data_IF_047474477157
#
_entry.id   IF_047474477157
#
_cell.length_a   1.000
_cell.length_b   1.000
_cell.length_c   1.000
_cell.angle_alpha   90.00
_cell.angle_beta   90.00
_cell.angle_gamma   90.00
#
_symmetry.space_group_name_H-M   'P 1'
#
loop_
_entity.id
_entity.type
_entity.pdbx_description
1 polymer ?
#
# COMPACT_ATOMS: atom_id res chain seq x y z
N UNK A 1 10.32 -31.77 -23.83
CA UNK A 1 11.77 -31.93 -24.33
C UNK A 1 12.43 -32.48 -23.31
N UNK A 2 12.71 -32.04 -22.05
CA UNK A 2 13.81 -32.53 -21.40
C UNK A 2 13.48 -33.68 -20.83
N UNK A 3 12.56 -34.46 -20.49
CA UNK A 3 12.15 -35.82 -20.16
C UNK A 3 13.06 -36.55 -21.91
N UNK A 4 12.69 -36.23 -22.89
CA UNK A 4 13.04 -37.02 -23.84
C UNK A 4 14.81 -37.35 -24.50
N UNK A 5 15.26 -36.16 -24.19
CA UNK A 5 16.24 -35.66 -24.16
C UNK A 5 17.38 -36.38 -22.78
N UNK A 6 16.54 -36.46 -21.83
CA UNK A 6 17.11 -37.18 -20.84
C UNK A 6 17.36 -38.77 -20.95
N UNK A 7 16.39 -39.43 -21.62
CA UNK A 7 15.63 -40.65 -22.00
C UNK A 7 16.84 -41.04 -23.71
N UNK A 8 16.80 -40.19 -24.55
CA UNK A 8 18.24 -40.45 -25.54
C UNK A 8 19.24 -40.78 -25.10
N UNK A 9 19.93 -39.90 -23.98
CA UNK A 9 21.14 -39.49 -23.45
C UNK A 9 21.52 -40.34 -22.25
N UNK A 10 20.61 -41.57 -21.92
CA UNK A 10 20.61 -43.05 -21.23
C UNK A 10 20.57 -43.96 -21.88
N UNK A 11 19.86 -44.16 -22.97
CA UNK A 11 19.94 -45.10 -23.98
C UNK A 11 21.11 -45.00 -24.89
N UNK A 12 22.30 -43.54 -25.16
CA UNK A 12 23.09 -43.49 -25.81
C UNK A 12 24.39 -44.15 -24.53
N UNK A 13 24.03 -43.66 -23.09
CA UNK A 13 25.25 -44.46 -22.13
C UNK A 13 24.72 -45.78 -22.31
N UNK A 14 23.86 -46.65 -22.29
CA UNK A 14 23.83 -47.42 -22.70
C UNK A 14 24.41 -48.66 -23.14
N UNK A 15 23.95 -48.01 -24.62
CA UNK A 15 25.07 -48.38 -25.55
C UNK A 15 26.39 -48.35 -25.69
N UNK A 16 27.18 -47.38 -25.36
CA UNK A 16 28.36 -46.85 -25.51
C UNK A 16 28.84 -48.03 -24.22
N UNK A 17 28.77 -48.30 -23.02
CA UNK A 17 28.80 -49.46 -22.34
C UNK A 17 28.96 -51.00 -22.49
N UNK A 18 27.66 -51.25 -23.65
CA UNK A 18 27.91 -52.12 -24.00
C UNK A 18 28.98 -52.42 -25.17
N UNK A 19 29.47 -51.33 -26.20
CA UNK A 19 30.50 -51.09 -27.02
C UNK A 19 31.70 -51.43 -26.17
N UNK A 20 31.75 -51.13 -24.91
CA UNK A 20 33.41 -51.30 -24.25
C UNK A 20 33.23 -52.89 -23.85
N UNK A 21 32.60 -53.87 -23.89
CA UNK A 21 32.94 -54.97 -23.47
C UNK A 21 32.95 -55.96 -24.55
N UNK A 22 34.00 -56.22 -25.15
CA UNK A 22 34.26 -57.52 -26.47
C UNK A 22 33.41 -58.41 -26.31
N UNK A 23 32.50 -58.88 -27.02
CA UNK A 23 31.29 -60.02 -27.21
C UNK A 23 31.78 -61.13 -26.84
N UNK A 24 33.31 -61.54 -27.00
CA UNK A 24 34.12 -62.95 -26.97
C UNK A 24 34.41 -63.64 -26.17
N UNK A 25 34.77 -62.28 -24.80
CA UNK A 25 35.27 -63.13 -23.53
C UNK A 25 34.90 -63.08 -22.29
N UNK A 26 33.45 -62.75 -22.19
CA UNK A 26 32.89 -63.49 -21.29
C UNK A 26 31.48 -63.74 -21.14
N UNK A 27 31.18 -65.32 -20.67
CA UNK A 27 30.22 -66.26 -20.66
C UNK A 27 28.32 -65.26 -20.05
N UNK A 28 28.53 -64.32 -19.64
CA UNK A 28 27.67 -63.59 -18.98
C UNK A 28 26.98 -62.28 -20.33
N UNK A 29 28.09 -62.09 -21.09
CA UNK A 29 27.65 -60.88 -22.31
C UNK A 29 27.13 -61.99 -23.56
N UNK A 30 26.72 -62.88 -23.64
CA UNK A 30 26.28 -63.68 -24.86
C UNK A 30 24.47 -63.77 -24.91
N UNK A 31 24.16 -63.80 -23.33
CA UNK A 31 23.13 -63.66 -22.98
C UNK A 31 22.34 -62.38 -22.71
N UNK A 32 23.10 -61.30 -23.57
CA UNK A 32 23.33 -59.87 -22.64
C UNK A 32 22.49 -58.98 -24.21
N UNK A 33 23.29 -59.51 -25.80
CA UNK A 33 22.47 -58.94 -26.67
C UNK A 33 21.21 -58.82 -27.33
N UNK A 34 20.32 -59.61 -26.22
CA UNK A 34 19.23 -59.69 -26.76
C UNK A 34 18.07 -59.28 -25.81
N UNK A 35 18.40 -58.14 -24.70
CA UNK A 35 17.81 -58.21 -23.35
C UNK A 35 17.74 -56.24 -23.15
N UNK A 36 16.25 -55.53 -23.75
CA UNK A 36 16.51 -54.65 -23.70
C UNK A 36 17.43 -53.64 -22.65
N UNK A 37 18.32 -52.43 -23.11
CA UNK A 37 19.23 -51.77 -22.17
C UNK A 37 18.40 -51.26 -20.52
N UNK A 38 17.04 -51.11 -20.49
CA UNK A 38 16.37 -50.70 -19.55
C UNK A 38 16.38 -51.92 -18.40
N UNK A 39 16.39 -53.17 -18.43
CA UNK A 39 16.52 -53.85 -18.19
C UNK A 39 17.53 -54.50 -16.78
N UNK A 40 18.86 -54.17 -17.42
CA UNK A 40 20.07 -54.19 -17.28
C UNK A 40 20.06 -53.35 -15.65
N UNK A 41 19.46 -52.14 -15.82
CA UNK A 41 19.60 -51.50 -14.13
C UNK A 41 18.32 -51.81 -13.25
N UNK A 42 17.70 -52.73 -13.39
CA UNK A 42 16.86 -53.68 -12.51
C UNK A 42 17.13 -54.68 -12.05
N UNK A 43 18.27 -55.47 -12.51
CA UNK A 43 18.49 -56.90 -12.43
C UNK A 43 20.09 -57.43 -11.90
N UNK A 44 20.47 -56.29 -12.06
CA UNK A 44 21.80 -55.93 -11.05
C UNK A 44 21.19 -55.67 -9.45
N UNK A 45 20.85 -56.31 -8.70
CA UNK A 45 20.34 -55.98 -7.51
C UNK A 45 21.83 -56.73 -6.35
N UNK A 46 22.71 -54.96 -7.03
CA UNK A 46 24.03 -54.88 -6.10
C UNK A 46 23.14 -53.98 -5.26
N UNK A 47 23.36 -54.03 -3.98
CA UNK A 47 22.19 -53.10 -2.85
C UNK A 47 23.11 -51.87 -2.90
N UNK A 48 22.64 -50.91 -3.08
CA UNK A 48 22.74 -49.59 -3.04
C UNK A 48 22.51 -48.96 -1.73
N UNK A 49 23.91 -48.84 -1.14
CA UNK A 49 23.83 -48.76 0.13
C UNK A 49 23.11 -47.22 0.53
N UNK A 50 21.76 -46.80 0.51
CA UNK A 50 21.12 -45.64 0.96
C UNK A 50 22.14 -44.77 2.30
N UNK A 51 23.66 -45.47 2.19
CA UNK A 51 24.53 -44.34 3.50
C UNK A 51 25.50 -43.73 3.25
N UNK A 52 25.83 -42.60 3.48
CA UNK A 52 26.97 -42.02 3.24
C UNK A 52 27.98 -41.90 3.95
N UNK A 53 28.67 -42.42 3.12
CA UNK A 53 30.24 -43.08 3.14
C UNK A 53 31.23 -42.04 2.05
N UNK A 54 31.62 -41.18 2.29
CA UNK A 54 32.16 -40.55 2.31
C UNK A 54 34.28 -41.17 1.88
N UNK A 55 34.08 -41.67 1.11
CA UNK A 55 35.03 -42.73 0.88
C UNK A 55 36.08 -42.31 -0.28
N UNK A 56 37.15 -41.46 -0.16
CA UNK A 56 38.02 -41.06 -0.57
C UNK A 56 38.13 -41.87 -2.48
N UNK A 57 38.39 -41.87 -3.13
CA UNK A 57 38.94 -41.81 -4.53
C UNK A 57 39.72 -43.45 -4.35
N UNK A 58 40.69 -43.04 -3.09
CA UNK A 58 41.94 -43.51 -3.16
C UNK A 58 41.41 -45.10 -2.45
N UNK A 59 40.25 -45.14 -2.00
CA UNK A 59 39.59 -46.63 -1.09
C UNK A 59 39.71 -47.28 -2.63
N UNK A 60 39.10 -47.06 -3.30
CA UNK A 60 38.90 -47.46 -4.96
C UNK A 60 39.81 -48.93 -5.34
N UNK A 61 41.04 -48.32 -5.38
CA UNK A 61 42.17 -49.06 -5.67
C UNK A 61 42.31 -49.91 -4.87
N UNK A 62 42.17 -49.54 -3.26
CA UNK A 62 42.74 -50.46 -2.28
C UNK A 62 41.73 -51.78 -2.34
N UNK A 63 40.36 -51.61 -2.87
CA UNK A 63 39.47 -52.56 -2.74
C UNK A 63 39.84 -53.33 -4.28
N UNK A 64 40.42 -52.83 -5.24
CA UNK A 64 40.83 -53.30 -6.69
C UNK A 64 42.32 -54.59 -6.40
N UNK A 65 43.01 -53.87 -5.59
CA UNK A 65 44.12 -54.52 -4.82
C UNK A 65 43.90 -55.89 -3.85
N UNK A 66 42.37 -55.87 -3.42
CA UNK A 66 42.59 -56.81 -2.76
C UNK A 66 41.77 -58.19 -3.08
N UNK A 67 41.26 -57.77 -4.32
CA UNK A 67 40.60 -58.71 -5.05
C UNK A 67 41.45 -59.63 -6.28
N UNK A 68 42.43 -58.95 -6.04
CA UNK A 68 43.85 -59.50 -7.09
C UNK A 68 44.35 -60.95 -5.54
N UNK A 69 44.54 -60.51 -4.56
CA UNK A 69 44.57 -62.18 -3.36
C UNK A 69 43.03 -63.00 -2.87
N UNK A 70 42.12 -62.79 -3.18
CA UNK A 70 41.01 -63.46 -3.15
C UNK A 70 40.40 -63.89 -4.11
N UNK A 71 41.11 -65.31 -5.18
CA UNK A 71 40.75 -65.87 -5.35
C UNK A 71 41.08 -66.69 -4.98
N UNK A 72 40.43 -67.86 -3.58
CA UNK A 72 41.32 -69.32 -3.01
C UNK A 72 40.78 -70.27 -3.84
N UNK A 73 41.86 -70.47 -4.66
CA UNK A 73 41.86 -71.59 -5.98
C UNK A 73 43.30 -71.40 -6.64
N UNK A 74 44.17 -70.51 -6.58
CA UNK A 74 45.16 -70.78 -7.79
C UNK A 74 46.79 -70.64 -7.27
N UNK A 75 46.38 -70.73 -6.28
CA UNK A 75 48.17 -72.04 -5.83
C UNK A 75 47.79 -73.03 -5.23
N UNK A 76 48.02 -74.30 -6.01
CA UNK A 76 48.58 -75.37 -5.44
C UNK A 76 49.83 -75.81 -6.47
N UNK A 77 50.87 -75.84 -5.84
CA UNK A 77 52.20 -76.11 -6.21
C UNK A 77 52.30 -77.18 -6.83
N UNK A 78 52.41 -77.25 -8.06
CA UNK A 78 52.82 -78.72 -9.10
C UNK A 78 52.41 -78.43 -10.39
N UNK A 79 51.26 -77.96 -11.06
CA UNK A 79 51.32 -77.74 -12.35
C UNK A 79 51.79 -76.24 -13.28
N UNK A 80 52.48 -76.16 -13.94
CA UNK A 80 53.12 -75.23 -14.81
C UNK A 80 51.61 -73.66 -14.51
N UNK A 81 51.88 -72.67 -14.19
CA UNK A 81 50.88 -71.59 -14.66
C UNK A 81 51.06 -71.01 -15.79
N UNK A 82 50.55 -71.63 -16.95
CA UNK A 82 50.73 -70.85 -18.75
C UNK A 82 50.27 -68.99 -18.37
N UNK A 83 51.64 -68.11 -18.34
CA UNK A 83 51.71 -66.95 -17.99
C UNK A 83 50.51 -65.94 -18.62
N UNK A 84 49.65 -66.79 -19.98
CA UNK A 84 48.40 -66.57 -20.73
C UNK A 84 47.17 -66.04 -20.04
N UNK A 85 47.21 -67.24 -18.79
CA UNK A 85 46.15 -67.63 -18.21
C UNK A 85 45.68 -66.66 -16.94
N UNK A 86 46.83 -66.53 -16.63
CA UNK A 86 47.29 -65.36 -15.42
C UNK A 86 46.89 -63.62 -15.77
N UNK A 87 47.66 -63.12 -17.19
CA UNK A 87 47.45 -62.05 -18.35
C UNK A 87 45.98 -61.92 -18.51
N UNK A 88 45.45 -62.86 -18.50
CA UNK A 88 44.30 -63.03 -19.28
C UNK A 88 42.96 -62.31 -17.94
N UNK A 89 43.49 -63.14 -16.66
CA UNK A 89 42.51 -62.68 -15.65
C UNK A 89 42.82 -61.38 -15.04
N UNK A 90 44.11 -60.91 -15.08
CA UNK A 90 44.47 -59.44 -14.78
C UNK A 90 43.79 -58.35 -15.93
N UNK A 91 43.68 -58.96 -16.91
CA UNK A 91 43.06 -58.08 -18.15
C UNK A 91 41.71 -57.95 -17.65
N UNK A 92 40.90 -59.31 -16.96
CA UNK A 92 39.28 -59.19 -17.58
C UNK A 92 38.63 -58.13 -15.46
N UNK A 93 40.37 -58.52 -14.65
CA UNK A 93 40.03 -57.50 -13.38
C UNK A 93 40.36 -55.94 -14.12
N UNK A 94 41.09 -55.70 -14.76
CA UNK A 94 41.46 -54.15 -15.41
C UNK A 94 40.04 -53.62 -15.99
N UNK A 95 39.16 -54.14 -16.47
CA UNK A 95 38.39 -54.11 -17.32
C UNK A 95 37.09 -53.84 -16.46
N UNK A 96 37.38 -54.67 -14.94
CA UNK A 96 35.60 -54.67 -14.48
C UNK A 96 36.40 -53.33 -13.26
N UNK A 97 37.36 -52.85 -13.11
CA UNK A 97 37.86 -51.81 -12.31
C UNK A 97 37.73 -50.53 -13.42
N UNK A 98 37.93 -50.68 -14.30
CA UNK A 98 37.82 -49.43 -15.43
C UNK A 98 36.48 -49.30 -15.62
N UNK A 99 35.47 -49.93 -15.93
CA UNK A 99 33.94 -49.86 -15.81
C UNK A 99 33.53 -49.15 -14.20
N UNK A 100 33.62 -50.25 -12.77
CA UNK A 100 33.01 -49.39 -12.00
C UNK A 100 33.66 -47.88 -11.32
N UNK A 101 34.73 -47.37 -12.05
CA UNK A 101 35.59 -46.59 -11.93
C UNK A 101 34.71 -45.25 -12.70
N UNK A 102 34.70 -45.60 -14.11
CA UNK A 102 33.71 -44.59 -15.04
C UNK A 102 31.99 -44.83 -14.39
N UNK A 103 31.82 -45.59 -13.97
CA UNK A 103 30.21 -45.77 -13.56
C UNK A 103 30.11 -44.35 -12.10
N UNK A 104 31.12 -44.66 -10.84
CA UNK A 104 31.45 -44.10 -10.15
C UNK A 104 31.44 -42.20 -10.39
N UNK A 105 32.43 -42.27 -11.46
CA UNK A 105 32.56 -40.97 -11.78
C UNK A 105 31.44 -40.04 -12.61
N UNK A 106 30.61 -41.09 -13.10
CA UNK A 106 29.43 -40.28 -13.49
C UNK A 106 28.38 -40.44 -12.65
N UNK A 107 28.33 -41.18 -11.84
CA UNK A 107 27.33 -40.66 -10.55
C UNK A 107 27.64 -39.45 -9.80
N UNK A 108 29.26 -39.29 -9.63
CA UNK A 108 29.52 -37.90 -8.85
C UNK A 108 28.81 -36.62 -10.01
N UNK A 109 29.29 -36.80 -11.07
CA UNK A 109 29.04 -35.72 -12.27
C UNK A 109 27.31 -35.73 -12.37
N UNK A 110 26.53 -36.45 -12.47
CA UNK A 110 25.61 -36.38 -12.07
C UNK A 110 24.79 -35.73 -10.69
N UNK A 111 25.64 -35.50 -9.78
CA UNK A 111 25.25 -35.11 -8.49
C UNK A 111 25.66 -33.62 -8.49
N UNK A 112 26.76 -33.28 -8.98
CA UNK A 112 27.20 -32.03 -9.53
C UNK A 112 26.36 -31.53 -10.33
N UNK A 113 25.79 -31.80 -11.55
CA UNK A 113 25.12 -31.60 -12.75
C UNK A 113 23.71 -30.94 -11.78
N UNK A 114 23.34 -31.98 -11.23
CA UNK A 114 22.10 -31.84 -10.31
C UNK A 114 21.68 -30.42 -9.23
N UNK A 115 23.26 -30.46 -8.48
CA UNK A 115 23.36 -29.23 -7.53
C UNK A 115 23.38 -27.99 -8.51
N UNK A 116 24.28 -28.18 -9.85
CA UNK A 116 24.46 -26.63 -10.86
C UNK A 116 23.00 -26.55 -10.96
N UNK A 117 21.71 -27.56 -11.37
CA UNK A 117 20.51 -27.05 -12.28
C UNK A 117 19.88 -26.41 -10.87
N UNK A 118 20.02 -26.69 -10.03
CA UNK A 118 18.80 -25.86 -8.83
C UNK A 118 19.38 -24.95 -8.65
N UNK A 119 20.82 -24.95 -8.36
CA UNK A 119 21.13 -23.36 -8.02
C UNK A 119 20.99 -22.37 -9.36
N UNK A 120 20.34 -22.72 -10.49
CA UNK A 120 20.29 -22.04 -11.73
C UNK A 120 18.57 -21.79 -11.61
N UNK A 121 18.12 -22.53 -11.30
CA UNK A 121 16.59 -22.73 -11.03
C UNK A 121 16.18 -21.42 -10.30
N UNK A 122 16.84 -21.78 -9.13
CA UNK A 122 16.83 -20.85 -7.97
C UNK A 122 17.40 -19.13 -8.09
N UNK A 123 18.04 -19.37 -8.97
CA UNK A 123 18.37 -18.02 -9.61
C UNK A 123 17.86 -17.14 -10.34
N UNK A 124 17.02 -17.42 -11.51
CA UNK A 124 15.95 -17.62 -12.50
C UNK A 124 14.53 -16.95 -11.75
N UNK A 125 14.54 -17.47 -10.70
CA UNK A 125 13.23 -17.58 -9.75
C UNK A 125 13.82 -15.72 -8.59
N UNK A 126 14.93 -16.18 -8.41
CA UNK A 126 15.02 -14.41 -7.98
C UNK A 126 15.06 -13.31 -9.05
N UNK A 127 15.92 -14.02 -10.26
CA UNK A 127 16.01 -13.30 -10.94
C UNK A 127 14.97 -12.51 -11.67
N UNK A 128 13.46 -13.08 -11.28
CA UNK A 128 12.42 -12.47 -12.01
C UNK A 128 11.42 -12.13 -10.29
N UNK A 129 11.39 -12.15 -9.43
CA UNK A 129 10.79 -11.79 -8.37
C UNK A 129 11.26 -10.20 -7.84
N UNK A 130 12.60 -10.14 -7.42
CA UNK A 130 13.29 -8.73 -7.08
C UNK A 130 12.71 -7.65 -8.39
N UNK A 131 12.32 -7.82 -9.53
CA UNK A 131 12.27 -6.60 -10.06
C UNK A 131 10.67 -6.52 -9.99
N UNK A 132 9.74 -7.47 -9.76
CA UNK A 132 8.47 -6.82 -9.67
C UNK A 132 8.18 -6.58 -7.78
N UNK A 133 8.93 -6.78 -6.86
CA UNK A 133 9.09 -6.15 -5.51
C UNK A 133 9.31 -4.70 -5.62
N UNK A 134 10.36 -4.64 -6.60
CA UNK A 134 10.90 -2.81 -6.85
C UNK A 134 9.73 -2.48 -6.87
N UNK A 135 8.93 -2.96 -8.69
CA UNK A 135 7.97 -2.89 -8.93
C UNK A 135 6.69 -1.64 -8.14
N UNK A 136 6.34 -2.36 -7.12
CA UNK A 136 5.92 -2.84 -5.52
C UNK A 136 6.09 -1.62 -4.66
N UNK A 137 7.25 -1.73 -4.14
CA UNK A 137 7.36 -0.38 -3.38
C UNK A 137 7.53 1.05 -3.94
N UNK A 138 7.78 0.86 -5.40
CA UNK A 138 7.75 2.23 -6.30
C UNK A 138 6.02 2.59 -6.49
N UNK A 139 5.43 1.67 -6.81
CA UNK A 139 3.76 1.93 -6.60
C UNK A 139 3.26 2.46 -5.48
N UNK A 140 3.69 1.68 -4.49
CA UNK A 140 3.75 1.54 -2.85
C UNK A 140 3.80 3.79 -2.65
N UNK A 141 5.04 3.49 -2.67
CA UNK A 141 5.78 5.21 -2.91
C UNK A 141 4.85 6.21 -3.86
N UNK A 142 4.24 5.89 -4.55
CA UNK A 142 3.82 7.01 -5.79
C UNK A 142 2.20 6.98 -4.94
N UNK A 143 1.73 6.17 -4.73
CA UNK A 143 0.15 5.95 -3.85
C UNK A 143 0.55 6.84 -2.71
N UNK A 144 1.34 6.46 -1.91
CA UNK A 144 1.52 7.53 -0.60
C UNK A 144 1.85 8.76 -0.57
N UNK A 145 2.85 9.22 -1.46
CA UNK A 145 3.58 10.47 -1.96
C UNK A 145 1.69 11.47 -2.70
N UNK A 146 1.09 10.74 -3.68
CA UNK A 146 -0.07 11.25 -3.87
C UNK A 146 -0.96 11.51 -2.66
N UNK A 147 -1.34 10.42 -1.50
CA UNK A 147 -2.50 10.72 -0.39
C UNK A 147 -1.56 12.16 0.39
N UNK A 148 -0.46 11.84 0.22
CA UNK A 148 0.25 13.03 1.13
C UNK A 148 0.10 14.54 0.44
N UNK A 149 -0.16 14.89 -0.36
CA UNK A 149 -0.15 15.64 -1.29
C UNK A 149 -1.30 16.20 -1.29
N UNK A 150 -3.07 15.25 -1.78
CA UNK A 150 -4.38 15.59 -1.21
C UNK A 150 -4.52 15.84 0.11
N UNK A 151 -3.84 15.46 1.04
CA UNK A 151 -3.76 15.72 2.39
C UNK A 151 -3.19 17.34 2.68
N UNK A 152 -2.22 17.59 2.06
CA UNK A 152 -1.71 19.07 2.05
C UNK A 152 -2.88 19.96 1.19
N UNK A 153 -3.29 19.78 0.16
CA UNK A 153 -4.21 20.21 -0.10
C UNK A 153 -5.75 20.75 0.26
N UNK A 154 -5.99 19.48 0.95
CA UNK A 154 -7.31 19.37 1.91
C UNK A 154 -6.86 20.47 3.42
N UNK A 155 -5.74 20.63 3.93
CA UNK A 155 -5.14 21.56 4.61
C UNK A 155 -5.53 22.83 4.09
N UNK A 156 -4.66 23.24 3.04
CA UNK A 156 -4.46 24.18 2.39
C UNK A 156 -6.37 25.03 2.20
N UNK A 157 -7.36 23.95 1.73
CA UNK A 157 -8.35 24.66 1.81
C UNK A 157 -9.36 24.83 3.13
N UNK A 158 -8.94 23.67 4.05
CA UNK A 158 -9.57 23.95 5.44
C UNK A 158 -9.08 25.07 6.05
N UNK A 159 -7.72 25.94 6.12
CA UNK A 159 -6.94 26.67 6.08
C UNK A 159 -7.45 28.17 5.78
N UNK A 160 -7.92 28.07 4.61
CA UNK A 160 -8.66 29.30 3.70
C UNK A 160 -10.55 29.33 4.24
N UNK A 161 -10.80 28.22 4.40
CA UNK A 161 -11.84 28.22 5.07
C UNK A 161 -12.36 28.79 6.72
N UNK A 162 -11.46 28.30 7.09
CA UNK A 162 -11.22 28.82 8.72
C UNK A 162 -11.02 30.55 8.49
N UNK A 163 -9.88 30.83 7.99
CA UNK A 163 -9.92 32.46 7.64
C UNK A 163 -10.99 33.00 6.83
N UNK A 164 -11.80 32.08 5.99
CA UNK A 164 -12.99 32.95 5.60
C UNK A 164 -14.11 33.06 6.84
N UNK A 165 -14.60 31.96 8.00
CA UNK A 165 -15.18 32.03 8.77
C UNK A 165 -14.92 33.20 10.12
N UNK A 166 -13.63 33.01 9.77
CA UNK A 166 -12.90 34.45 10.89
C UNK A 166 -13.71 35.90 10.25
N UNK A 167 -13.53 36.28 9.30
CA UNK A 167 -13.55 37.33 8.51
C UNK A 167 -15.38 37.64 8.58
N UNK A 168 -16.34 36.25 8.44
CA UNK A 168 -17.38 36.39 8.53
C UNK A 168 -18.33 36.74 9.54
N UNK A 169 -17.34 36.37 10.63
CA UNK A 169 -17.94 36.73 12.15
C UNK A 169 -17.22 37.85 12.47
N UNK A 170 -16.21 38.29 12.22
CA UNK A 170 -15.88 39.92 12.19
C UNK A 170 -17.47 41.12 11.43
N UNK A 171 -17.40 40.69 10.42
CA UNK A 171 -18.25 41.27 9.66
C UNK A 171 -19.99 41.43 10.29
N UNK A 172 -20.29 40.17 10.97
CA UNK A 172 -21.33 39.72 11.37
C UNK A 172 -21.31 40.66 13.02
N UNK A 173 -20.54 40.80 13.71
CA UNK A 173 -20.29 41.29 14.92
C UNK A 173 -20.15 42.81 14.57
N UNK A 174 -19.70 43.07 13.67
CA UNK A 174 -19.48 44.78 12.87
C UNK A 174 -21.32 44.92 12.64
N UNK A 175 -21.86 44.63 12.03
CA UNK A 175 -23.30 44.91 11.41
C UNK A 175 -24.21 44.69 12.83
N UNK A 176 -23.89 43.55 13.85
CA UNK A 176 -24.89 43.65 14.98
C UNK A 176 -24.36 44.77 15.64
N UNK A 177 -23.13 45.24 15.88
CA UNK A 177 -22.95 46.55 16.68
C UNK A 177 -23.53 47.78 16.08
N UNK A 178 -23.51 47.91 14.98
CA UNK A 178 -24.29 49.07 14.25
C UNK A 178 -25.60 48.86 14.40
N UNK A 179 -26.19 48.24 14.21
CA UNK A 179 -27.74 47.64 14.31
C UNK A 179 -28.23 48.55 15.68
N UNK A 180 -27.50 47.52 16.34
CA UNK A 180 -27.73 47.74 17.83
C UNK A 180 -27.54 49.25 18.08
N UNK A 181 -26.88 50.14 17.92
CA UNK A 181 -26.58 51.34 17.99
C UNK A 181 -27.60 51.98 18.29
N UNK A 182 -28.35 51.96 16.28
CA UNK A 182 -29.74 52.52 15.99
C UNK A 182 -30.60 52.31 16.63
N UNK A 183 -30.90 51.10 17.20
CA UNK A 183 -31.54 50.59 17.77
C UNK A 183 -32.18 51.75 18.92
N UNK A 184 -30.92 51.73 19.53
CA UNK A 184 -30.80 52.68 21.42
C UNK A 184 -31.07 53.79 20.91
N UNK A 185 -30.57 54.70 19.71
CA UNK A 185 -31.08 55.80 19.40
C UNK A 185 -32.77 56.07 19.26
N UNK A 186 -32.83 54.89 18.03
CA UNK A 186 -34.04 54.60 17.60
C UNK A 186 -35.73 54.60 18.71
N UNK A 187 -34.73 53.86 20.09
CA UNK A 187 -35.40 53.74 21.03
C UNK A 187 -35.82 54.70 21.79
N UNK A 188 -34.77 55.29 22.26
CA UNK A 188 -34.80 56.47 22.79
C UNK A 188 -35.48 57.96 22.38
N UNK A 189 -35.69 58.08 21.14
CA UNK A 189 -36.29 58.92 20.47
C UNK A 189 -37.75 58.85 20.48
N UNK A 190 -38.59 57.39 20.35
CA UNK A 190 -39.45 57.03 20.43
C UNK A 190 -40.24 57.37 22.01
N UNK A 191 -39.39 56.64 23.23
CA UNK A 191 -39.71 56.94 24.16
C UNK A 191 -39.80 58.36 24.93
N UNK A 192 -39.30 59.09 24.36
CA UNK A 192 -38.77 60.72 24.64
C UNK A 192 -40.54 61.83 23.82
N UNK A 193 -40.36 61.43 22.43
CA UNK A 193 -41.41 61.19 21.58
C UNK A 193 -43.41 60.94 22.42
N UNK A 194 -42.82 59.53 23.18
CA UNK A 194 -44.53 59.27 23.86
C UNK A 194 -44.28 59.47 25.11
N UNK A 195 -43.21 60.54 25.86
CA UNK A 195 -43.39 61.32 27.05
C UNK A 195 -44.14 62.40 26.78
N UNK A 196 -43.53 63.02 25.89
CA UNK A 196 -43.77 64.46 25.31
C UNK A 196 -45.70 64.36 24.91
N UNK A 197 -45.82 63.14 23.85
CA UNK A 197 -47.45 62.87 23.83
C UNK A 197 -48.29 62.96 24.85
N UNK A 198 -47.77 61.89 26.07
CA UNK A 198 -48.61 62.08 27.07
C UNK A 198 -48.42 63.28 28.39
N UNK A 199 -47.92 64.05 28.00
CA UNK A 199 -47.65 65.14 28.87
C UNK A 199 -48.42 66.18 28.41
N UNK A 200 -48.68 66.04 26.75
CA UNK A 200 -49.72 67.06 25.94
C UNK A 200 -51.38 66.47 25.83
N UNK A 201 -51.45 65.32 26.32
CA UNK A 201 -52.63 64.70 26.28
C UNK A 201 -53.16 64.88 27.89
N UNK A 202 -52.33 64.79 28.89
CA UNK A 202 -52.72 65.43 30.40
C UNK A 202 -52.91 66.96 30.34
N UNK A 203 -51.96 67.96 29.51
CA UNK A 203 -52.48 69.48 29.73
C UNK A 203 -54.07 69.67 29.05
N UNK A 204 -53.77 69.41 28.25
CA UNK A 204 -55.22 68.94 27.16
C UNK A 204 -56.59 68.95 28.32
N UNK A 205 -56.43 67.78 28.52
CA UNK A 205 -57.21 67.30 29.95
C UNK A 205 -57.80 67.90 30.57
N UNK A 206 -56.72 68.76 31.29
CA UNK A 206 -56.46 69.68 32.31
C UNK A 206 -57.21 70.86 31.81
N UNK A 207 -56.73 71.16 30.97
CA UNK A 207 -57.49 72.60 30.34
C UNK A 207 -58.75 72.83 29.81
N UNK A 208 -59.43 71.73 29.21
CA UNK A 208 -60.45 70.97 28.66
C UNK A 208 -61.85 70.57 30.25
N UNK A 209 -60.78 69.90 31.25
CA UNK A 209 -61.46 70.00 31.99
C UNK A 209 -61.95 70.69 33.29
N UNK A 210 -61.24 72.27 33.15
CA UNK A 210 -61.75 73.91 33.85
C UNK A 210 -62.68 74.19 33.42
N UNK A 211 -62.60 74.18 32.32
CA UNK A 211 -64.08 75.52 31.67
C UNK A 211 -65.36 74.80 32.06
N UNK A 212 -65.33 73.63 32.90
CA UNK A 212 -66.90 72.96 33.05
C UNK A 212 -67.16 74.12 34.49
N UNK A 213 -68.24 74.89 34.28
CA UNK A 213 -68.82 75.54 34.86
C UNK A 213 -70.07 74.23 34.37
N UNK A 214 -70.84 73.93 35.36
CA UNK A 214 -71.75 72.76 35.35
C UNK A 214 -72.59 73.50 34.37
N UNK A 215 -73.19 73.79 33.26
CA UNK A 215 -74.04 74.27 32.45
C UNK A 215 -75.33 73.33 32.66
N UNK A 216 -75.75 73.85 34.20
CA UNK A 216 -77.49 73.28 34.44
C UNK A 216 -77.78 73.36 33.10
N UNK A 217 -77.81 72.65 32.14
CA UNK A 217 -79.28 72.48 31.09
C UNK A 217 -80.51 72.49 31.69
N UNK A 218 -81.07 73.18 31.75
CA UNK A 218 -82.60 73.50 32.69
C UNK A 218 -83.44 72.67 31.42
N UNK A 219 -83.65 71.30 31.78
CA UNK A 219 -84.20 70.15 31.29
C UNK A 219 -85.55 70.63 30.74
N UNK A 220 -86.40 71.86 31.35
CA UNK A 220 -87.69 72.63 30.85
C UNK A 220 -87.12 73.75 29.61
N UNK A 221 -86.06 74.51 30.10
CA UNK A 221 -85.77 75.42 28.25
C UNK A 221 -85.68 74.54 27.48
N UNK A 222 -85.42 73.19 27.11
CA UNK A 222 -84.43 72.52 26.24
C UNK A 222 -86.06 71.70 25.62
N UNK A 223 -87.00 71.87 26.07
CA UNK A 223 -88.40 70.64 26.43
C UNK A 223 -89.52 72.00 25.27
N UNK A 224 -89.25 73.46 26.07
CA UNK A 224 -89.64 74.16 25.55
C UNK A 224 -89.43 74.51 23.96
N UNK A 225 -87.96 74.98 23.92
CA UNK A 225 -87.68 75.54 22.21
C UNK A 225 -87.94 73.96 21.63
N UNK A 226 -87.97 73.19 21.63
CA UNK A 226 -88.13 71.69 21.04
C UNK A 226 -89.89 71.76 20.56
N UNK A 227 -90.51 72.24 21.74
CA UNK A 227 -92.22 72.42 21.54
C UNK A 227 -92.09 73.44 20.15
N UNK A 228 -91.32 74.06 20.24
CA UNK A 228 -91.32 75.24 18.62
C UNK A 228 -90.68 74.95 17.65
N UNK A 229 -90.05 74.06 17.44
CA UNK A 229 -89.48 73.55 16.55
C UNK A 229 -87.85 74.38 15.96
N UNK A 230 -87.37 75.02 17.19
CA UNK A 230 -86.25 74.92 17.28
C UNK A 230 -85.02 74.22 17.94
N UNK A 231 -84.06 74.70 16.96
CA UNK A 231 -82.67 73.28 17.79
C UNK A 231 -82.65 74.44 18.85
N UNK A 232 -82.06 74.34 20.05
CA UNK A 232 -80.91 75.06 20.91
C UNK A 232 -80.02 75.32 20.37
N UNK A 233 -79.41 76.82 20.51
CA UNK A 233 -78.84 77.50 20.22
C UNK A 233 -77.60 76.82 20.71
N UNK A 234 -76.38 76.52 20.32
CA UNK A 234 -75.02 76.22 20.02
C UNK A 234 -73.91 77.06 20.23
N UNK A 235 -73.95 77.47 21.74
CA UNK A 235 -72.75 78.45 21.95
C UNK A 235 -71.84 78.32 22.85
N UNK A 236 -72.28 77.36 23.37
CA UNK A 236 -71.29 76.45 24.48
C UNK A 236 -70.76 75.44 24.03
N UNK A 237 -71.26 74.69 23.21
CA UNK A 237 -71.03 73.09 22.94
C UNK A 237 -69.57 73.20 21.96
N UNK A 238 -69.57 73.76 21.11
CA UNK A 238 -68.56 73.81 20.52
C UNK A 238 -66.64 73.52 20.86
N UNK A 239 -66.91 74.23 21.76
CA UNK A 239 -65.58 74.36 22.39
C UNK A 239 -65.14 73.03 22.95
N UNK A 240 -66.12 72.54 23.57
CA UNK A 240 -66.12 70.96 24.45
C UNK A 240 -65.81 69.55 23.09
N UNK A 241 -66.21 69.64 22.38
CA UNK A 241 -66.97 68.87 20.99
C UNK A 241 -65.59 68.92 20.12
N UNK A 242 -64.88 69.97 19.82
CA UNK A 242 -63.40 69.95 19.50
C UNK A 242 -62.57 69.59 20.10
N UNK A 243 -62.44 70.06 21.42
CA UNK A 243 -61.51 69.55 22.27
C UNK A 243 -61.22 67.80 22.34
N UNK A 244 -62.15 66.99 22.04
CA UNK A 244 -62.12 65.73 22.75
C UNK A 244 -62.08 65.09 21.22
N UNK A 245 -61.93 65.49 20.03
CA UNK A 245 -61.05 65.29 19.01
C UNK A 245 -59.68 65.08 18.76
N UNK A 246 -59.11 66.14 19.29
CA UNK A 246 -57.77 66.85 18.95
C UNK A 246 -56.99 65.35 20.38
N UNK A 247 -57.89 65.42 21.39
CA UNK A 247 -57.33 64.59 22.50
C UNK A 247 -57.22 62.88 22.32
N UNK A 248 -58.51 62.56 20.99
CA UNK A 248 -58.69 61.41 20.66
C UNK A 248 -57.30 60.97 19.71
N UNK A 249 -57.38 61.59 18.64
CA UNK A 249 -56.14 61.87 17.60
C UNK A 249 -54.65 61.94 18.56
N UNK A 250 -54.48 62.49 19.92
CA UNK A 250 -52.96 62.10 20.18
C UNK A 250 -53.00 60.64 20.92
N UNK A 251 -54.22 60.45 21.62
CA UNK A 251 -53.87 58.93 22.23
C UNK A 251 -54.01 57.29 21.05
N UNK A 252 -54.57 58.29 19.96
CA UNK A 252 -54.11 57.10 18.79
C UNK A 252 -52.61 57.13 18.62
N UNK A 253 -52.00 58.43 18.02
CA UNK A 253 -50.78 58.80 18.25
C UNK A 253 -49.66 58.15 19.32
N UNK A 254 -49.79 58.20 20.67
CA UNK A 254 -49.46 57.31 21.64
C UNK A 254 -49.64 55.76 21.70
N UNK A 255 -50.87 55.42 21.59
CA UNK A 255 -50.93 53.98 20.60
C UNK A 255 -50.15 53.38 19.64
N UNK A 256 -49.63 54.63 18.87
CA UNK A 256 -48.58 53.81 17.75
C UNK A 256 -47.22 54.28 18.33
N UNK A 257 -47.36 54.87 19.00
CA UNK A 257 -45.80 55.30 19.51
C UNK A 257 -45.20 53.88 20.51
N UNK A 258 -46.53 53.60 21.57
CA UNK A 258 -46.46 52.02 22.09
C UNK A 258 -46.04 51.02 21.32
N UNK A 259 -46.82 51.05 20.16
CA UNK A 259 -47.02 50.03 19.37
C UNK A 259 -45.41 49.88 18.83
N UNK A 260 -44.86 50.79 17.82
CA UNK A 260 -43.39 51.12 17.48
C UNK A 260 -42.78 50.68 18.28
N UNK A 261 -42.34 51.15 19.57
CA UNK A 261 -41.51 50.91 20.49
C UNK A 261 -41.53 48.79 20.82
N UNK A 262 -42.98 48.62 21.04
CA UNK A 262 -42.40 46.65 21.06
C UNK A 262 -41.96 46.35 20.45
N UNK A 263 -42.93 46.80 18.35
CA UNK A 263 -42.44 46.30 17.08
C UNK A 263 -40.51 46.31 17.09
N UNK A 264 -40.14 47.39 17.61
CA UNK A 264 -38.51 47.72 17.26
C UNK A 264 -37.76 46.52 18.82
N UNK A 265 -38.52 46.38 19.98
CA UNK A 265 -38.14 45.71 20.75
C UNK A 265 -37.71 44.01 20.40
N UNK A 266 -39.10 43.79 19.59
CA UNK A 266 -39.06 42.69 19.37
C UNK A 266 -38.07 42.43 18.23
N UNK A 267 -38.02 43.14 17.17
CA UNK A 267 -37.14 43.00 16.00
C UNK A 267 -36.07 43.01 16.69
N UNK A 268 -35.28 44.03 17.90
CA UNK A 268 -33.78 43.93 18.55
C UNK A 268 -33.32 42.49 18.92
N UNK A 269 -34.66 41.71 19.19
CA UNK A 269 -34.45 40.48 20.16
C UNK A 269 -34.05 39.35 19.35
N UNK A 270 -35.11 39.43 17.98
CA UNK A 270 -35.08 38.23 16.75
C UNK A 270 -33.56 38.98 16.40
N UNK A 271 -33.18 39.86 15.96
CA UNK A 271 -31.78 40.12 15.61
C UNK A 271 -30.73 39.81 16.30
N UNK A 272 -30.51 39.50 17.94
CA UNK A 272 -29.78 39.15 18.81
C UNK A 272 -29.89 37.56 18.57
N UNK A 273 -31.19 37.32 18.84
CA UNK A 273 -30.98 35.52 18.57
C UNK A 273 -30.33 35.09 17.86
N UNK A 274 -31.01 35.89 16.14
CA UNK A 274 -30.16 35.37 14.40
C UNK A 274 -28.84 34.99 15.21
N UNK A 275 -28.19 36.49 15.80
CA UNK A 275 -26.95 37.09 15.92
C UNK A 275 -26.15 35.83 16.47
N UNK A 276 -26.59 35.31 17.62
CA UNK A 276 -25.86 34.29 18.72
C UNK A 276 -26.41 33.06 18.40
N UNK A 277 -27.23 32.88 17.49
CA UNK A 277 -27.28 31.18 16.34
C UNK A 277 -26.33 31.45 15.64
N UNK A 278 -25.97 32.07 14.57
CA UNK A 278 -25.26 32.60 13.75
C UNK A 278 -23.71 32.37 14.21
N UNK A 279 -23.45 33.31 15.50
CA UNK A 279 -21.83 32.93 15.60
C UNK A 279 -21.52 31.43 16.62
N UNK A 280 -23.03 31.39 17.68
CA UNK A 280 -22.76 29.67 17.80
C UNK A 280 -22.49 28.62 16.65
N UNK A 281 -23.40 28.70 16.00
CA UNK A 281 -22.80 27.64 14.65
C UNK A 281 -21.49 27.85 13.82
N UNK A 282 -21.25 28.92 13.78
CA UNK A 282 -19.81 29.25 13.45
C UNK A 282 -18.59 28.65 14.19
N UNK A 283 -19.09 29.26 16.06
CA UNK A 283 -18.14 28.73 16.80
C UNK A 283 -17.75 26.82 16.77
N UNK A 284 -19.06 26.46 16.70
CA UNK A 284 -18.71 24.61 16.18
C UNK A 284 -18.14 24.23 14.63
N UNK A 285 -18.53 25.15 14.05
CA UNK A 285 -18.20 24.74 12.39
C UNK A 285 -16.23 24.88 12.73
N UNK A 286 -16.23 26.24 13.27
CA UNK A 286 -14.39 26.26 13.69
C UNK A 286 -13.82 25.31 14.55
N UNK A 287 -14.14 25.19 15.62
CA UNK A 287 -14.17 23.50 16.37
C UNK A 287 -13.66 22.56 15.55
N UNK A 288 -14.91 21.90 14.12
CA UNK A 288 -14.89 20.84 14.10
C UNK A 288 -14.01 20.95 12.94
N UNK A 289 -13.45 22.01 12.41
CA UNK A 289 -12.64 22.09 11.40
C UNK A 289 -10.87 22.29 12.08
N UNK A 290 -11.10 23.31 12.89
CA UNK A 290 -9.78 22.66 13.77
C UNK A 290 -9.34 21.71 14.23
N UNK A 291 -10.06 20.32 14.33
CA UNK A 291 -10.10 19.10 14.59
C UNK A 291 -9.51 18.18 13.83
N UNK A 292 -10.36 18.37 12.62
CA UNK A 292 -9.55 18.00 11.25
C UNK A 292 -8.55 18.67 10.64
N UNK A 293 -8.16 19.96 10.98
CA UNK A 293 -6.92 20.22 10.71
C UNK A 293 -5.80 19.42 11.62
N UNK A 294 -5.75 18.94 12.98
CA UNK A 294 -5.14 18.92 13.64
C UNK A 294 -5.03 17.38 13.19
N UNK A 295 -6.09 16.35 12.80
CA UNK A 295 -5.79 14.94 12.88
C UNK A 295 -5.06 15.03 11.20
N UNK A 296 -5.78 15.46 9.82
CA UNK A 296 -5.35 15.69 9.11
C UNK A 296 -3.54 15.96 8.80
N UNK A 297 -3.01 16.91 9.61
CA UNK A 297 -2.15 17.32 9.77
C UNK A 297 -1.14 16.21 10.71
N UNK A 298 -2.03 15.32 11.44
CA UNK A 298 -0.49 14.35 12.20
C UNK A 298 -0.50 12.78 11.02
N UNK A 299 -1.83 12.58 10.25
CA UNK A 299 -2.24 11.78 9.37
C UNK A 299 -1.10 12.22 8.01
N UNK A 300 -0.89 13.57 7.37
CA UNK A 300 0.08 13.77 7.01
C UNK A 300 1.52 14.06 7.01
N UNK A 301 2.17 14.09 7.93
CA UNK A 301 3.19 13.83 9.07
C UNK A 301 3.51 12.53 8.96
N UNK A 302 2.98 11.47 9.61
CA UNK A 302 2.81 10.01 9.58
C UNK A 302 2.94 9.57 8.24
N UNK A 303 2.26 9.89 7.53
CA UNK A 303 2.49 9.73 6.06
C UNK A 303 3.59 9.81 4.90
N UNK A 304 4.42 11.28 5.42
CA UNK A 304 5.52 11.99 4.75
C UNK A 304 6.55 10.88 5.63
N UNK A 305 6.20 10.39 6.99
CA UNK A 305 7.42 9.16 7.29
C UNK A 305 7.50 8.14 6.37
N UNK A 306 6.66 7.87 6.35
CA UNK A 306 6.59 6.38 5.82
C UNK A 306 6.87 6.46 4.30
N UNK A 307 6.62 8.06 3.59
CA UNK A 307 7.30 7.90 2.14
C UNK A 307 8.49 8.16 2.15
N UNK A 308 9.48 9.11 3.19
CA UNK A 308 10.65 8.68 3.28
C UNK A 308 11.45 7.70 3.86
N UNK A 309 11.29 6.66 4.53
CA UNK A 309 11.51 5.53 4.67
C UNK A 309 11.12 4.80 3.66
N UNK A 310 10.20 4.62 2.43
CA UNK A 310 10.04 3.54 1.24
C UNK A 310 11.05 4.28 0.24
N UNK A 311 11.28 5.50 0.56
CA UNK A 311 11.97 5.86 -0.61
C UNK A 311 12.98 5.38 -0.24
N UNK A 312 13.73 5.86 1.17
CA UNK A 312 15.13 4.50 1.51
C UNK A 312 15.29 3.41 1.04
N UNK A 313 14.44 2.95 1.30
CA UNK A 313 14.02 1.01 0.91
C UNK A 313 14.31 0.90 0.13
N UNK A 314 13.68 1.23 -1.12
CA UNK A 314 13.35 1.81 -2.50
C UNK A 314 14.56 1.87 -3.01
N UNK A 315 15.25 2.78 -2.59
CA UNK A 315 17.00 2.95 -3.06
C UNK A 315 17.82 2.02 -2.43
N UNK A 316 18.03 1.28 -2.01
CA UNK A 316 18.71 0.68 -1.07
C UNK A 316 18.76 -0.63 -1.92
N UNK A 317 17.07 -1.31 -1.71
CA UNK A 317 17.01 -2.38 -2.40
C UNK A 317 17.30 -2.49 -4.31
N UNK A 318 17.32 -1.01 -4.83
CA UNK A 318 17.69 -1.10 -6.11
C UNK A 318 18.64 -1.39 -6.08
N UNK A 319 19.86 -0.90 -5.55
CA UNK A 319 21.10 -0.61 -5.54
C UNK A 319 21.47 -1.92 -4.72
N UNK A 320 21.12 -2.65 -4.15
CA UNK A 320 21.11 -4.47 -4.08
C UNK A 320 21.18 -5.18 -4.89
N UNK A 321 19.83 -4.49 -6.14
CA UNK A 321 19.68 -5.41 -7.28
C UNK A 321 20.72 -5.20 -8.03
N UNK A 322 21.29 -3.78 -8.34
CA UNK A 322 22.26 -4.00 -9.24
C UNK A 322 23.52 -4.42 -8.85
N UNK A 323 23.91 -4.42 -7.71
CA UNK A 323 24.59 -4.95 -7.13
C UNK A 323 25.02 -6.74 -7.64
N UNK A 324 23.83 -7.30 -7.11
CA UNK A 324 23.55 -8.77 -7.38
C UNK A 324 23.47 -9.28 -9.09
N UNK A 325 22.88 -8.42 -9.48
CA UNK A 325 22.49 -8.73 -10.90
C UNK A 325 24.25 -7.90 -11.82
N UNK A 326 24.85 -7.77 -11.36
CA UNK A 326 26.23 -7.49 -12.12
C UNK A 326 27.25 -8.56 -11.77
N UNK A 327 27.15 -8.79 -10.48
CA UNK A 327 28.11 -10.27 -9.61
C UNK A 327 27.14 -11.63 -10.71
N UNK A 328 26.01 -11.44 -10.95
CA UNK A 328 25.40 -12.55 -11.50
C UNK A 328 26.15 -12.93 -12.79
N UNK A 329 26.27 -11.39 -13.87
CA UNK A 329 26.79 -11.42 -14.78
C UNK A 329 28.26 -12.27 -14.82
N UNK A 330 29.00 -11.64 -13.90
CA UNK A 330 30.48 -12.32 -13.96
C UNK A 330 30.39 -13.56 -13.40
N UNK A 331 29.51 -13.95 -13.02
CA UNK A 331 29.43 -15.53 -12.22
C UNK A 331 28.97 -16.17 -13.62
N UNK A 332 28.07 -15.61 -14.41
CA UNK A 332 27.84 -16.42 -15.71
C UNK A 332 28.87 -16.61 -16.26
N UNK A 333 29.97 -15.19 -16.86
CA UNK A 333 31.17 -15.71 -17.83
C UNK A 333 32.29 -16.70 -17.38
N UNK A 334 32.01 -16.65 -15.88
CA UNK A 334 32.80 -17.92 -15.20
C UNK A 334 32.44 -19.30 -15.12
N UNK A 335 30.97 -19.91 -15.10
CA UNK A 335 30.61 -21.17 -14.88
C UNK A 335 30.12 -21.40 -16.55
N UNK A 336 29.82 -20.77 -17.31
CA UNK A 336 29.57 -21.28 -18.55
C UNK A 336 31.15 -21.84 -19.20
N UNK A 337 31.34 -22.33 -18.94
CA UNK A 337 32.17 -23.42 -19.17
C UNK A 337 32.43 -23.38 -20.87
N UNK A 338 32.94 -23.21 -21.52
CA UNK A 338 33.31 -24.05 -23.35
C UNK A 338 33.36 -25.06 -22.78
N UNK A 339 32.26 -26.04 -22.47
CA UNK A 339 32.93 -27.63 -22.98
C UNK A 339 33.67 -27.73 -23.99
N UNK A 340 34.71 -27.91 -24.03
CA UNK A 340 35.32 -28.35 -25.42
C UNK A 340 34.76 -29.26 -26.04
N UNK A 341 34.70 -29.54 -27.49
CA UNK A 341 34.20 -30.15 -28.28
C UNK A 341 34.33 -31.60 -28.23
N UNK A 342 33.80 -32.84 -28.80
CA UNK A 342 34.12 -33.64 -27.95
C UNK A 342 35.48 -34.33 -28.70
N UNK A 343 35.24 -33.46 -30.16
CA UNK A 343 36.30 -34.08 -30.88
C UNK A 343 37.53 -33.19 -30.48
N UNK A 344 37.75 -32.21 -29.83
CA UNK A 344 39.16 -31.57 -29.55
C UNK A 344 39.44 -32.17 -28.31
N UNK A 345 38.35 -33.03 -27.17
CA UNK A 345 38.80 -33.61 -26.00
C UNK A 345 39.35 -34.88 -26.84
N UNK A 346 38.92 -35.73 -27.65
CA UNK A 346 39.67 -36.97 -28.00
C UNK A 346 41.03 -36.66 -28.28
N UNK A 347 40.86 -36.27 -29.54
CA UNK A 347 42.32 -35.40 -29.71
C UNK A 347 43.57 -35.01 -28.54
N UNK A 348 43.30 -34.19 -27.83
CA UNK A 348 43.94 -34.09 -26.87
C UNK A 348 44.31 -35.16 -25.69
N UNK A 349 43.50 -36.47 -25.92
CA UNK A 349 43.56 -37.52 -25.38
C UNK A 349 44.22 -38.54 -26.02
N UNK A 350 44.27 -38.18 -27.63
CA UNK A 350 45.11 -39.03 -28.66
C UNK A 350 46.88 -38.58 -28.47
N UNK A 351 47.01 -37.22 -28.78
CA UNK A 351 48.29 -36.99 -28.37
C UNK A 351 48.72 -36.98 -27.07
N UNK A 352 48.20 -37.68 -25.84
CA UNK A 352 48.95 -37.60 -24.62
C UNK A 352 48.72 -39.21 -24.86
N UNK A 353 48.12 -39.91 -25.28
CA UNK A 353 48.38 -41.65 -25.08
C UNK A 353 49.88 -41.20 -26.84
N UNK A 354 49.47 -40.84 -27.51
CA UNK A 354 51.13 -40.94 -28.51
C UNK A 354 52.17 -40.70 -27.69
N UNK A 355 52.69 -39.51 -26.82
CA UNK A 355 53.78 -39.19 -25.45
C UNK A 355 53.60 -40.02 -24.68
N UNK A 356 52.28 -40.56 -24.08
CA UNK A 356 52.78 -41.84 -23.15
C UNK A 356 53.82 -42.91 -23.89
N UNK A 357 53.06 -43.34 -25.02
CA UNK A 357 53.64 -44.85 -25.65
C UNK A 357 55.14 -44.15 -26.49
N UNK A 358 55.41 -42.89 -26.48
CA UNK A 358 56.70 -42.56 -26.55
C UNK A 358 57.67 -42.95 -25.52
N UNK A 359 57.07 -42.14 -24.27
CA UNK A 359 58.01 -42.25 -23.51
C UNK A 359 58.10 -43.72 -22.91
N UNK A 360 57.49 -44.43 -23.09
CA UNK A 360 57.23 -46.18 -22.52
C UNK A 360 58.42 -46.77 -23.44
N UNK A 361 58.21 -46.43 -25.17
CA UNK A 361 59.02 -46.98 -26.09
C UNK A 361 60.76 -46.67 -25.74
N UNK A 362 60.48 -45.44 -24.71
CA UNK A 362 62.33 -44.83 -24.66
C UNK A 362 62.56 -45.85 -23.41
N UNK A 363 61.57 -46.13 -22.48
CA UNK A 363 61.35 -46.92 -21.14
C UNK A 363 62.13 -48.30 -21.61
N UNK A 364 61.52 -48.98 -22.56
CA UNK A 364 61.88 -50.21 -22.96
C UNK A 364 62.94 -50.00 -23.97
N UNK A 365 63.67 -49.58 -24.83
CA UNK A 365 64.62 -49.43 -25.51
C UNK A 365 66.24 -49.18 -24.09
N UNK A 366 65.52 -49.07 -23.05
CA UNK A 366 66.76 -49.54 -21.64
C UNK A 366 67.00 -50.33 -21.57
#
# INVERSE_FOLDING_TARGET
MISALEQKNRDELGKKALDGCSPDRCRHCKTLKDSDPVFFLNRCEIPVPHRQLDLPVASADLLCMHAVFLKPGLLRPGKGTNIEEVRVSSHEVGVKCQCISAIMASGDFWQEMKHTKTALDEREDMESTFPDEAKRQKAALELASSQVAQLRQELATLADELGDIATSDQELTKMREAEHQEHVKAFKDLELGLAGVQAAIKALRDYYSQDRQPVKVDMAASMALAAEGRAPRLTEVEASAAGAGVIGLLEVVESNFARNMADLQSQDRNAQENYDQMIHQSQVLKAQKDADVKHKTAEATNLERSVTELRSDSASAQQQFEAVTEYLAKLKDECTAKVETREERIARRAKEMEGLQEALSILESR
#
